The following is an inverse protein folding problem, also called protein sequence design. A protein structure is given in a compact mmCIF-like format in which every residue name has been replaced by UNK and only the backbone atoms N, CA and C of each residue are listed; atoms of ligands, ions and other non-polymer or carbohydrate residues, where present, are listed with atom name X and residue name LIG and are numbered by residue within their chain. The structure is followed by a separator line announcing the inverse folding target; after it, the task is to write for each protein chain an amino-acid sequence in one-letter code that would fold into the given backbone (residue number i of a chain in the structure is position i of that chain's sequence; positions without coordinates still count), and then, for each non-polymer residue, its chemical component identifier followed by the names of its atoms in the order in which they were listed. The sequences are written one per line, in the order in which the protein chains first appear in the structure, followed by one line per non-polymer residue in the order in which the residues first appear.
data_IF_829321843106
#
_entry.id   IF_829321843106
#
_cell.length_a   1.000
_cell.length_b   1.000
_cell.length_c   1.000
_cell.angle_alpha   90.00
_cell.angle_beta   90.00
_cell.angle_gamma   90.00
#
_symmetry.space_group_name_H-M   'P 1'
#
loop_
_entity.id
_entity.type
_entity.pdbx_description
1 polymer ?
#
# COMPACT_ATOMS: atom_id res chain seq x y z
N UNK A 1 22.44 36.66 -1.13
CA UNK A 1 23.36 34.85 -1.59
C UNK A 1 21.75 34.38 -1.89
N UNK A 2 22.05 33.98 -3.28
CA UNK A 2 20.76 33.57 -3.82
C UNK A 2 20.62 31.94 -3.66
N UNK A 3 19.46 31.09 -3.15
CA UNK A 3 18.95 29.92 -3.75
C UNK A 3 18.10 29.59 -3.95
N UNK A 4 17.53 29.69 -5.35
CA UNK A 4 16.33 29.96 -5.65
C UNK A 4 16.52 27.70 -6.55
N UNK A 5 15.91 27.35 -6.10
CA UNK A 5 15.67 25.66 -6.61
C UNK A 5 14.44 25.90 -7.46
N UNK A 6 14.39 25.91 -8.52
CA UNK A 6 13.75 25.52 -9.64
C UNK A 6 12.96 24.39 -8.87
N UNK A 7 11.63 23.91 -9.31
CA UNK A 7 11.23 22.49 -9.63
C UNK A 7 11.29 22.56 -11.07
N UNK A 8 12.71 21.68 -11.37
CA UNK A 8 12.76 20.73 -12.89
C UNK A 8 11.59 19.90 -13.07
N UNK A 9 11.28 19.79 -14.08
CA UNK A 9 10.98 18.77 -14.98
C UNK A 9 11.81 18.17 -15.26
N UNK A 10 12.04 16.92 -14.48
CA UNK A 10 13.12 15.61 -15.39
C UNK A 10 12.19 15.00 -16.12
N UNK A 11 12.12 15.28 -17.15
CA UNK A 11 12.13 13.94 -18.40
C UNK A 11 12.63 12.92 -17.70
N UNK A 12 11.93 11.45 -17.76
CA UNK A 12 12.64 10.17 -17.32
C UNK A 12 13.44 9.79 -18.72
N UNK A 13 14.27 10.31 -18.08
CA UNK A 13 15.78 9.45 -18.60
C UNK A 13 15.57 7.88 -18.57
N UNK A 14 15.35 6.99 -19.87
CA UNK A 14 15.74 5.43 -20.05
C UNK A 14 15.86 4.57 -18.79
N UNK A 15 14.90 4.87 -17.73
CA UNK A 15 14.16 3.84 -16.74
C UNK A 15 13.57 2.74 -17.40
N UNK A 16 14.67 1.37 -17.44
CA UNK A 16 14.15 0.63 -18.25
C UNK A 16 12.69 -0.49 -16.80
N UNK A 17 12.15 -1.20 -17.80
CA UNK A 17 10.96 -1.75 -17.45
C UNK A 17 11.46 -2.40 -16.33
N UNK A 18 12.01 -3.02 -15.38
CA UNK A 18 12.84 -3.75 -14.35
C UNK A 18 13.04 -2.83 -13.30
N UNK A 19 13.69 -1.90 -13.49
CA UNK A 19 13.95 -0.77 -12.34
C UNK A 19 12.48 0.24 -12.10
N UNK A 20 11.73 0.22 -13.14
CA UNK A 20 10.16 0.83 -12.82
C UNK A 20 9.47 0.06 -12.24
N UNK A 21 9.08 -1.25 -12.96
CA UNK A 21 8.19 -2.14 -11.92
C UNK A 21 8.90 -2.41 -10.28
N UNK A 22 10.37 -2.70 -10.24
CA UNK A 22 10.73 -2.51 -9.01
C UNK A 22 10.43 -1.59 -8.21
N UNK A 23 10.88 -0.63 -8.24
CA UNK A 23 10.59 0.87 -7.32
C UNK A 23 8.67 1.20 -7.56
N UNK A 24 8.01 0.57 -8.35
CA UNK A 24 6.81 0.93 -7.99
C UNK A 24 6.01 -0.42 -7.00
N UNK A 25 6.86 -1.68 -6.97
CA UNK A 25 6.32 -2.39 -5.98
C UNK A 25 6.53 -2.57 -4.60
N UNK A 26 7.95 -1.48 -4.48
CA UNK A 26 8.21 -1.18 -3.58
C UNK A 26 7.82 0.31 -2.84
N UNK A 27 7.13 0.79 -3.68
CA UNK A 27 5.96 1.75 -3.31
C UNK A 27 4.34 1.15 -2.49
N UNK A 28 4.25 0.52 -3.55
CA UNK A 28 3.10 -0.19 -3.38
C UNK A 28 2.66 -0.40 -1.85
N UNK A 29 3.65 -1.15 -1.01
CA UNK A 29 3.57 -2.06 0.54
C UNK A 29 3.22 -0.19 1.28
N UNK A 30 3.78 0.61 1.02
CA UNK A 30 4.08 1.93 1.82
C UNK A 30 2.39 2.57 1.53
N UNK A 31 1.95 2.90 0.13
CA UNK A 31 1.17 3.72 -0.21
C UNK A 31 -0.27 2.85 0.55
N UNK A 32 -0.28 1.39 0.07
CA UNK A 32 -1.20 0.32 1.13
C UNK A 32 -1.30 0.68 2.76
N UNK A 33 -0.18 0.79 3.79
CA UNK A 33 -0.01 1.03 4.86
C UNK A 33 -1.03 2.37 5.16
N UNK A 34 -0.12 3.62 4.35
CA UNK A 34 -0.61 4.79 4.78
C UNK A 34 -2.38 4.92 4.59
N UNK A 35 -2.58 4.35 3.50
CA UNK A 35 -4.29 5.05 3.12
C UNK A 35 -4.87 3.48 4.17
N UNK A 36 -4.65 2.63 4.77
CA UNK A 36 -5.11 1.53 5.57
C UNK A 36 -5.19 2.55 7.12
N UNK A 37 -3.85 3.27 7.25
CA UNK A 37 -4.24 3.82 8.58
C UNK A 37 -5.08 4.95 8.53
N UNK A 38 -5.41 6.18 7.25
CA UNK A 38 -6.03 6.61 6.93
C UNK A 38 -7.67 6.35 6.88
N UNK A 39 -7.86 5.10 6.12
CA UNK A 39 -9.55 4.72 6.67
C UNK A 39 -10.12 4.12 7.75
N UNK A 40 -9.08 3.25 8.48
CA UNK A 40 -9.09 2.71 9.87
C UNK A 40 -8.64 3.68 10.94
N UNK A 41 -8.27 4.91 10.87
CA UNK A 41 -8.02 5.71 11.64
C UNK A 41 -6.79 5.17 12.28
N UNK A 42 -6.02 5.13 12.22
CA UNK A 42 -4.75 3.99 12.60
C UNK A 42 -3.20 5.48 12.41
N UNK A 43 -2.76 5.02 13.41
CA UNK A 43 -1.19 5.66 13.23
C UNK A 43 -0.40 4.29 12.85
N UNK A 44 0.44 4.92 12.10
CA UNK A 44 1.69 3.96 11.77
C UNK A 44 2.09 2.60 13.03
N UNK A 45 2.51 3.66 14.38
CA UNK A 45 2.63 1.87 14.76
C UNK A 45 1.08 1.48 15.47
N UNK A 46 -0.11 1.74 15.44
CA UNK A 46 -0.82 0.48 15.15
C UNK A 46 -1.30 0.23 14.10
N UNK A 47 -0.92 0.15 13.27
CA UNK A 47 -0.67 -0.82 12.17
C UNK A 47 -0.22 -1.82 12.05
N UNK A 48 1.49 -1.39 12.71
CA UNK A 48 2.48 -2.38 12.76
C UNK A 48 2.12 -3.51 14.03
N UNK A 49 1.54 -2.96 15.16
CA UNK A 49 0.76 -3.72 15.94
C UNK A 49 -0.19 -4.66 15.51
N UNK A 50 -1.01 -4.00 14.81
CA UNK A 50 -2.31 -4.71 14.32
C UNK A 50 -1.79 -6.00 13.38
N UNK A 51 -0.92 -5.43 12.82
CA UNK A 51 -0.30 -6.73 11.61
C UNK A 51 0.44 -7.93 12.60
N UNK A 52 0.61 -7.86 13.58
CA UNK A 52 1.40 -8.44 14.20
C UNK A 52 0.56 -9.31 15.02
N UNK A 53 -0.84 -9.12 15.06
CA UNK A 53 -2.03 -9.46 16.29
C UNK A 53 -2.02 -10.86 15.28
N UNK A 54 -2.48 -11.30 16.92
CA UNK A 54 -3.04 -13.19 16.69
C UNK A 54 -4.74 -13.21 17.41
N UNK A 55 -5.21 -13.42 16.67
CA UNK A 55 -6.44 -14.31 16.82
C UNK A 55 -6.25 -15.04 17.93
N UNK A 56 -7.35 -14.73 19.11
CA UNK A 56 -7.13 -15.58 20.28
C UNK A 56 -8.22 -16.58 20.63
N UNK A 57 -8.27 -17.32 21.33
CA UNK A 57 -9.50 -18.33 21.82
C UNK A 57 -10.31 -18.03 23.23
N UNK A 58 -11.06 -17.59 23.45
CA UNK A 58 -11.40 -17.34 24.78
C UNK A 58 -12.02 -18.47 25.29
N UNK A 59 -12.42 -18.77 26.83
CA UNK A 59 -12.66 -19.84 28.01
C UNK A 59 -13.24 -20.62 27.09
N UNK A 60 -14.34 -20.30 26.19
CA UNK A 60 -15.24 -20.97 25.62
C UNK A 60 -14.70 -22.22 24.48
N UNK A 61 -13.68 -21.81 23.91
CA UNK A 61 -13.10 -22.05 22.45
C UNK A 61 -13.38 -21.24 21.46
N UNK A 62 -13.88 -19.97 21.50
CA UNK A 62 -14.39 -19.35 20.51
C UNK A 62 -13.39 -18.24 19.96
N UNK A 63 -13.27 -18.44 18.76
CA UNK A 63 -12.08 -17.13 17.95
C UNK A 63 -12.66 -15.81 18.45
N UNK A 64 -11.51 -14.66 18.90
CA UNK A 64 -11.71 -13.51 18.88
C UNK A 64 -10.70 -13.32 17.93
N UNK A 65 -11.29 -12.20 16.88
CA UNK A 65 -10.25 -12.17 15.96
C UNK A 65 -9.57 -10.81 16.47
N UNK A 66 -8.61 -10.54 16.44
CA UNK A 66 -7.56 -9.21 16.12
C UNK A 66 -7.99 -7.93 15.51
N UNK A 67 -8.60 -8.07 14.29
CA UNK A 67 -9.47 -7.34 13.60
C UNK A 67 -10.92 -7.48 14.07
N UNK A 68 -11.58 -6.09 13.50
CA UNK A 68 -12.83 -5.65 13.82
C UNK A 68 -13.42 -6.62 12.16
N UNK A 69 -14.89 -6.80 12.18
CA UNK A 69 -15.34 -6.87 10.41
C UNK A 69 -15.16 -5.33 9.70
N UNK A 70 -15.43 -4.50 10.19
CA UNK A 70 -14.78 -3.17 9.59
C UNK A 70 -13.69 -2.78 8.80
N UNK A 71 -12.74 -3.26 9.87
CA UNK A 71 -11.07 -2.85 9.75
C UNK A 71 -10.79 -3.98 8.43
N UNK A 72 -11.14 -5.01 8.60
CA UNK A 72 -10.81 -6.44 7.85
C UNK A 72 -11.55 -6.31 6.10
N UNK A 73 -12.40 -5.29 6.35
CA UNK A 73 -13.87 -5.01 5.15
C UNK A 73 -12.52 -4.01 4.24
N UNK A 74 -12.22 -2.84 4.82
CA UNK A 74 -11.55 -1.87 4.63
C UNK A 74 -9.91 -1.97 4.07
N UNK A 75 -9.37 -2.98 4.94
CA UNK A 75 -8.12 -3.99 4.35
C UNK A 75 -8.32 -4.11 2.99
N UNK A 76 -9.30 -5.16 2.60
CA UNK A 76 -9.71 -5.60 1.46
C UNK A 76 -9.67 -4.28 0.49
N UNK A 77 -10.50 -3.23 0.85
CA UNK A 77 -10.82 -2.81 -0.31
C UNK A 77 -9.98 -1.58 -0.49
N UNK A 78 -8.93 -1.70 0.14
CA UNK A 78 -7.67 -0.77 0.08
C UNK A 78 -7.17 -1.24 -0.73
N UNK A 79 -6.65 -2.81 -0.44
CA UNK A 79 -5.44 -3.79 -1.22
C UNK A 79 -6.02 -3.27 -2.58
N UNK A 80 -7.67 -3.98 -2.78
CA UNK A 80 -7.91 -3.75 -4.32
C UNK A 80 -7.79 -2.74 -4.97
N UNK A 81 -7.88 -1.53 -4.71
CA UNK A 81 -7.54 -0.47 -5.17
C UNK A 81 -6.16 0.00 -5.45
N UNK A 82 -5.53 -0.47 -4.60
CA UNK A 82 -3.59 -0.42 -4.41
C UNK A 82 -3.30 -1.20 -5.82
N UNK A 83 -3.90 -2.36 -5.78
CA UNK A 83 -3.39 -3.36 -6.56
C UNK A 83 -3.80 -2.90 -8.30
N UNK A 84 -5.47 -2.21 -8.27
CA UNK A 84 -5.93 -2.18 -9.56
C UNK A 84 -5.13 -1.01 -10.06
N UNK A 85 -4.57 -0.29 -9.10
CA UNK A 85 -3.62 1.21 -9.67
C UNK A 85 -2.44 0.10 -10.31
N UNK A 86 -2.13 -0.36 -9.65
CA UNK A 86 0.02 -1.01 -10.16
C UNK A 86 -1.00 -1.91 -11.16
N UNK A 87 -1.92 -2.62 -11.27
CA UNK A 87 -2.13 -3.63 -12.32
C UNK A 87 -2.53 -3.03 -13.81
N UNK A 88 -2.87 -1.76 -13.90
CA UNK A 88 -3.27 -0.20 -14.66
C UNK A 88 -2.29 -0.16 -15.18
N UNK A 89 -0.98 0.74 -14.04
CA UNK A 89 0.28 1.13 -14.76
C UNK A 89 0.79 -0.20 -15.41
N UNK A 90 0.90 -1.46 -14.86
CA UNK A 90 1.75 -2.78 -15.53
C UNK A 90 1.18 -2.96 -17.51
N UNK A 91 0.14 -2.15 -17.60
CA UNK A 91 -0.62 -1.96 -18.90
C UNK A 91 0.34 -1.60 -20.04
N UNK A 92 1.11 -0.69 -19.61
CA UNK A 92 1.94 0.24 -20.32
C UNK A 92 3.23 -0.85 -21.18
N UNK A 93 3.31 -1.88 -20.27
CA UNK A 93 4.56 -3.10 -20.54
C UNK A 93 3.78 -4.17 -21.13
N UNK A 94 2.53 -4.42 -21.21
CA UNK A 94 2.08 -5.48 -22.32
C UNK A 94 2.06 -5.20 -23.42
N UNK A 95 2.67 -5.91 -23.94
CA UNK A 95 2.68 -5.83 -25.69
C UNK A 95 0.82 -5.82 -26.22
N UNK A 96 0.02 -4.46 -26.64
CA UNK A 96 -0.58 -5.59 -27.89
C UNK A 96 0.00 -6.14 -28.70
N UNK A 97 -0.71 -7.55 -28.32
CA UNK A 97 -0.49 -8.18 -29.55
C UNK A 97 -1.53 -8.33 -30.25
#
# INVERSE_FOLDING_TARGET
MKRTNGHTNAGTSGMNMLQDLHTRLFEVPILFRDRVCEECAWSIPTFYRKMKAIDRYNGRKKLIPSLSNAEMEKIIDVLDQEYKKLWEYCERYRTRK
#
